data_IF_922962497717
#
_entry.id   IF_922962497717
#
_cell.length_a   1.000
_cell.length_b   1.000
_cell.length_c   1.000
_cell.angle_alpha   90.00
_cell.angle_beta   90.00
_cell.angle_gamma   90.00
#
_symmetry.space_group_name_H-M   'P 1'
#
loop_
_entity.id
_entity.type
_entity.pdbx_description
1 polymer ?
#
# COMPACT_ATOMS: atom_id res chain seq x y z
N UNK A 1 -8.52 18.04 10.76
CA UNK A 1 -8.52 16.75 10.05
C UNK A 1 -7.83 15.69 10.71
N UNK A 2 -8.31 14.78 10.90
CA UNK A 2 -7.94 13.36 11.29
C UNK A 2 -7.07 12.30 10.41
N UNK A 3 -6.36 12.49 9.82
CA UNK A 3 -5.50 11.78 8.70
C UNK A 3 -4.99 10.22 9.39
N UNK A 4 -5.85 9.02 9.07
CA UNK A 4 -5.79 7.85 9.79
C UNK A 4 -4.51 7.05 9.56
N UNK A 5 -4.46 7.16 8.03
CA UNK A 5 -3.29 6.79 6.74
C UNK A 5 -2.73 7.82 6.05
N UNK A 6 -1.49 7.56 6.08
CA UNK A 6 -0.15 7.99 5.06
C UNK A 6 0.03 7.47 4.01
N UNK A 7 0.11 7.90 3.09
CA UNK A 7 0.88 7.39 1.82
C UNK A 7 2.14 8.15 1.46
N UNK A 8 3.15 7.25 1.24
CA UNK A 8 4.38 7.74 0.58
C UNK A 8 4.72 6.92 -0.46
N UNK A 9 5.13 7.59 -1.07
CA UNK A 9 5.65 7.49 -2.42
C UNK A 9 6.84 8.62 -2.56
N UNK A 10 8.11 7.95 -2.17
CA UNK A 10 9.23 8.92 -2.24
C UNK A 10 10.31 8.37 -3.71
N UNK A 11 11.82 8.42 -3.57
CA UNK A 11 12.40 7.94 -4.74
C UNK A 11 12.46 6.50 -4.61
N UNK A 12 13.00 5.97 -3.32
CA UNK A 12 12.63 4.70 -3.23
C UNK A 12 11.46 3.75 -3.63
N UNK A 13 10.43 4.24 -3.34
CA UNK A 13 9.35 3.80 -3.38
C UNK A 13 8.90 3.36 -5.07
N UNK A 14 9.33 4.74 -5.82
CA UNK A 14 9.04 4.56 -7.36
C UNK A 14 10.13 3.53 -7.68
N UNK A 15 11.49 3.61 -7.87
CA UNK A 15 13.20 2.95 -8.35
C UNK A 15 12.21 0.96 -8.05
N UNK A 16 11.48 0.92 -6.78
CA UNK A 16 11.37 -0.47 -6.16
C UNK A 16 9.78 -0.87 -6.87
N UNK A 17 8.82 0.34 -7.50
CA UNK A 17 7.88 0.23 -8.11
C UNK A 17 6.78 -0.15 -6.53
N UNK A 18 6.66 0.18 -5.84
CA UNK A 18 6.10 -0.46 -4.27
C UNK A 18 5.46 1.37 -3.69
N UNK A 19 4.30 0.77 -2.91
CA UNK A 19 3.71 1.73 -2.17
C UNK A 19 3.91 1.53 -1.04
N UNK A 20 4.00 2.55 0.08
CA UNK A 20 4.56 2.52 1.24
C UNK A 20 3.12 3.01 1.70
N UNK A 21 2.33 2.40 3.06
CA UNK A 21 1.47 2.76 3.31
C UNK A 21 1.52 2.96 5.21
N UNK A 22 1.41 4.04 5.34
CA UNK A 22 1.57 3.98 7.45
C UNK A 22 0.40 4.64 7.95
N UNK A 23 -0.05 3.87 8.86
CA UNK A 23 -1.23 4.00 9.76
C UNK A 23 -0.51 5.63 10.90
N UNK A 24 -1.03 6.58 10.77
CA UNK A 24 -0.49 7.97 11.21
C UNK A 24 -0.94 7.91 12.81
N UNK A 25 -1.80 7.17 13.66
CA UNK A 25 -2.50 7.04 15.09
C UNK A 25 -2.28 5.62 15.46
N UNK A 26 -0.90 4.86 14.88
CA UNK A 26 -1.08 3.79 15.42
C UNK A 26 0.68 3.42 15.33
N UNK A 27 1.24 2.21 16.33
CA UNK A 27 2.49 1.88 16.66
C UNK A 27 2.57 0.77 15.71
N UNK A 28 1.63 0.48 14.88
CA UNK A 28 1.89 -0.99 13.94
C UNK A 28 2.53 -0.58 12.96
N UNK A 29 3.18 -1.64 12.22
CA UNK A 29 3.63 -1.20 11.06
C UNK A 29 3.42 -1.29 9.75
N UNK A 30 4.55 -0.03 9.17
CA UNK A 30 3.97 0.15 8.06
C UNK A 30 3.78 -0.88 6.91
N UNK A 31 2.84 -0.73 5.69
CA UNK A 31 2.70 -2.37 4.97
C UNK A 31 3.28 -1.41 3.93
N UNK A 32 4.21 -2.20 3.19
CA UNK A 32 4.81 -2.10 1.46
C UNK A 32 4.20 -3.15 0.86
N UNK A 33 3.08 -2.26 -0.36
CA UNK A 33 2.51 -2.91 -1.40
C UNK A 33 2.87 -3.15 -2.37
N UNK A 34 3.31 -3.86 -3.21
CA UNK A 34 4.36 -4.07 -4.51
C UNK A 34 3.22 -4.23 -5.16
N UNK A 35 3.41 -4.33 -6.76
CA UNK A 35 2.52 -4.19 -7.97
C UNK A 35 2.28 -5.91 -8.14
N UNK A 36 3.06 -6.73 -7.46
CA UNK A 36 2.48 -8.17 -7.70
C UNK A 36 1.26 -8.22 -6.48
N UNK A 37 1.46 -7.57 -5.41
CA UNK A 37 0.30 -7.93 -4.35
C UNK A 37 -1.11 -7.27 -4.78
N UNK A 38 -0.66 -6.41 -5.76
CA UNK A 38 -2.23 -5.36 -6.29
C UNK A 38 -2.74 -6.12 -7.42
N UNK A 39 -1.53 -7.13 -7.78
CA UNK A 39 -2.59 -7.87 -9.35
C UNK A 39 -2.99 -9.20 -8.65
N UNK A 40 -2.82 -9.64 -7.47
CA UNK A 40 -3.38 -10.58 -6.31
C UNK A 40 -4.79 -10.11 -6.05
N UNK A 41 -4.73 -8.69 -5.13
CA UNK A 41 -5.89 -8.30 -4.57
C UNK A 41 -7.18 -7.84 -6.19
N UNK A 42 -6.58 -7.49 -7.33
CA UNK A 42 -7.03 -7.17 -8.83
C UNK A 42 -7.89 -8.73 -9.12
N UNK A 43 -7.15 -9.50 -8.85
CA UNK A 43 -7.71 -11.17 -9.35
C UNK A 43 -8.79 -11.42 -8.38
N UNK A 44 -8.52 -11.70 -7.43
CA UNK A 44 -9.50 -11.66 -5.99
C UNK A 44 -10.68 -10.96 -6.19
N UNK A 45 -10.50 -9.68 -6.34
CA UNK A 45 -11.79 -9.04 -6.79
C UNK A 45 -12.46 -9.43 -7.91
N UNK A 46 -11.58 -9.75 -9.12
CA UNK A 46 -12.70 -10.48 -10.53
C UNK A 46 -12.93 -11.41 -10.28
N UNK A 47 -12.58 -12.62 -9.41
CA UNK A 47 -12.69 -14.20 -9.28
C UNK A 47 -13.88 -14.21 -8.70
N UNK A 48 -14.76 -13.47 -8.24
CA UNK A 48 -16.11 -13.51 -7.80
C UNK A 48 -17.31 -13.12 -8.78
N UNK A 49 -17.18 -13.44 -10.05
CA UNK A 49 -18.09 -13.37 -11.38
C UNK A 49 -17.68 -14.71 -11.96
#
# INVERSE_FOLDING_TARGET
MNAKLAVILGEDEIKNNSITVKFLNSRDSQIELQNEDILKIKSLLTSEE
#
